data_IF_935193024705
#
_entry.id   IF_935193024705
#
_cell.length_a   1.000
_cell.length_b   1.000
_cell.length_c   1.000
_cell.angle_alpha   90.00
_cell.angle_beta   90.00
_cell.angle_gamma   90.00
#
_symmetry.space_group_name_H-M   'P 1'
#
loop_
_entity.id
_entity.type
_entity.pdbx_description
1 polymer ?
#
# COMPACT_ATOMS: atom_id res chain seq x y z
N UNK A 1 31.64 -55.55 -7.91
CA UNK A 1 30.30 -54.91 -8.53
C UNK A 1 29.77 -53.98 -7.67
N UNK A 2 31.39 -52.72 -7.30
CA UNK A 2 30.65 -51.90 -6.39
C UNK A 2 29.66 -50.71 -7.10
N UNK A 3 28.68 -50.27 -6.24
CA UNK A 3 27.73 -49.37 -6.55
C UNK A 3 28.26 -48.05 -5.66
N UNK A 4 28.51 -47.11 -6.64
CA UNK A 4 29.08 -45.72 -6.47
C UNK A 4 27.59 -45.00 -6.07
N UNK A 5 26.95 -44.87 -4.76
CA UNK A 5 26.20 -43.61 -4.45
C UNK A 5 26.30 -42.25 -5.34
N UNK A 6 25.95 -41.79 -6.29
CA UNK A 6 25.43 -40.18 -6.64
C UNK A 6 25.68 -39.52 -4.95
N UNK A 7 26.24 -38.85 -4.70
CA UNK A 7 26.00 -37.71 -3.60
C UNK A 7 25.62 -36.74 -4.15
N UNK A 8 24.71 -36.30 -3.53
CA UNK A 8 23.75 -35.35 -4.16
C UNK A 8 24.35 -34.23 -4.27
N UNK A 9 24.27 -33.47 -5.29
CA UNK A 9 25.14 -31.94 -5.66
C UNK A 9 23.71 -31.27 -5.15
N UNK A 10 24.80 -30.56 -3.53
CA UNK A 10 24.03 -29.28 -3.13
C UNK A 10 23.79 -28.14 -3.83
N UNK A 11 23.25 -28.07 -4.72
CA UNK A 11 22.92 -26.79 -5.57
C UNK A 11 23.06 -25.12 -4.44
N UNK A 12 24.33 -25.09 -4.45
CA UNK A 12 24.58 -23.28 -3.68
C UNK A 12 23.47 -22.58 -4.17
N UNK A 13 23.00 -21.87 -3.54
CA UNK A 13 22.08 -20.84 -3.80
C UNK A 13 23.08 -19.49 -3.75
N UNK A 14 22.78 -18.85 -4.88
CA UNK A 14 23.41 -17.84 -5.28
C UNK A 14 23.05 -16.35 -4.24
N UNK A 15 23.95 -15.82 -3.61
CA UNK A 15 23.11 -14.72 -3.08
C UNK A 15 22.72 -13.64 -3.52
N UNK A 16 23.74 -13.31 -4.41
CA UNK A 16 23.32 -12.52 -5.76
C UNK A 16 22.19 -12.54 -6.30
N UNK A 17 22.00 -14.20 -6.23
CA UNK A 17 20.10 -14.42 -6.89
C UNK A 17 19.34 -14.05 -6.14
N UNK A 18 19.28 -14.40 -5.08
CA UNK A 18 18.10 -13.72 -3.74
C UNK A 18 18.04 -12.24 -3.64
N UNK A 19 19.09 -11.67 -3.73
CA UNK A 19 19.29 -9.74 -3.60
C UNK A 19 18.58 -9.52 -4.53
N UNK A 20 19.24 -10.42 -6.02
CA UNK A 20 18.29 -9.81 -7.84
C UNK A 20 16.75 -9.76 -7.47
N UNK A 21 16.33 -10.90 -6.77
CA UNK A 21 15.09 -11.29 -7.07
C UNK A 21 14.31 -10.10 -6.16
N UNK A 22 14.49 -9.78 -5.29
CA UNK A 22 14.14 -9.11 -3.76
C UNK A 22 13.74 -7.51 -4.49
N UNK A 23 15.03 -6.91 -5.26
CA UNK A 23 14.99 -6.11 -5.96
C UNK A 23 14.05 -5.67 -7.06
N UNK A 24 13.78 -6.76 -7.98
CA UNK A 24 12.41 -7.01 -8.98
C UNK A 24 11.54 -6.86 -8.48
N UNK A 25 11.36 -7.70 -6.99
CA UNK A 25 9.75 -7.42 -6.61
C UNK A 25 9.70 -6.11 -6.01
N UNK A 26 10.56 -5.48 -5.26
CA UNK A 26 10.42 -3.61 -5.00
C UNK A 26 10.00 -2.82 -5.86
N UNK A 27 10.85 -3.21 -7.11
CA UNK A 27 10.66 -2.19 -8.00
C UNK A 27 9.27 -2.73 -8.63
N UNK A 28 8.80 -3.91 -8.77
CA UNK A 28 7.35 -4.34 -9.55
C UNK A 28 6.11 -3.56 -8.54
N UNK A 29 6.68 -4.09 -6.96
CA UNK A 29 5.07 -3.22 -6.24
C UNK A 29 5.62 -1.54 -6.37
N UNK A 30 6.38 -1.26 -6.07
CA UNK A 30 6.28 0.31 -6.80
C UNK A 30 5.77 0.90 -7.55
N UNK A 31 6.33 0.02 -9.09
CA UNK A 31 5.49 0.55 -10.43
C UNK A 31 4.31 0.10 -10.17
N UNK A 32 3.36 -1.02 -9.84
CA UNK A 32 2.07 -1.40 -9.61
C UNK A 32 1.47 0.21 -8.58
N UNK A 33 2.30 0.94 -7.64
CA UNK A 33 1.43 1.58 -6.88
C UNK A 33 1.47 2.83 -7.49
N UNK A 34 2.63 3.44 -8.59
CA UNK A 34 2.94 4.21 -9.56
C UNK A 34 1.74 4.59 -10.46
N UNK A 35 1.50 3.24 -11.34
CA UNK A 35 0.47 3.34 -12.29
C UNK A 35 -0.77 3.36 -11.66
N UNK A 36 -1.16 3.07 -10.28
CA UNK A 36 -2.43 3.30 -9.54
C UNK A 36 -2.92 5.05 -8.98
N UNK A 37 -1.34 5.39 -8.93
CA UNK A 37 -1.60 6.76 -8.00
C UNK A 37 -1.74 7.59 -9.90
N UNK A 38 -1.07 7.22 -10.57
CA UNK A 38 -1.51 8.29 -11.98
C UNK A 38 -2.63 8.03 -12.30
N UNK A 39 -3.41 6.59 -12.57
CA UNK A 39 -4.89 6.66 -12.52
C UNK A 39 -5.73 7.31 -12.12
N UNK A 40 -5.44 7.56 -10.38
CA UNK A 40 -6.03 8.18 -9.57
C UNK A 40 -6.48 9.68 -9.36
N UNK A 41 -4.69 9.99 -10.10
CA UNK A 41 -4.95 11.60 -10.47
C UNK A 41 -5.49 11.81 -11.37
N UNK A 42 -5.69 11.05 -12.42
CA UNK A 42 -6.48 11.50 -13.89
C UNK A 42 -7.96 11.63 -13.14
N UNK A 43 -8.23 10.37 -12.53
CA UNK A 43 -9.54 10.64 -11.71
C UNK A 43 -10.02 11.94 -10.69
N UNK A 44 -8.83 12.30 -10.02
CA UNK A 44 -8.95 13.24 -9.04
C UNK A 44 -9.52 14.79 -9.88
N UNK A 45 -8.39 14.83 -10.98
CA UNK A 45 -8.73 15.95 -11.81
C UNK A 45 -10.02 15.98 -12.29
N UNK A 46 -10.73 14.42 -12.68
CA UNK A 46 -12.30 14.87 -13.20
C UNK A 46 -13.45 14.80 -11.69
N UNK A 47 -13.06 15.21 -10.44
CA UNK A 47 -12.95 15.31 -9.39
C UNK A 47 -14.08 13.86 -9.27
N UNK A 48 -13.46 12.66 -9.37
CA UNK A 48 -14.53 11.46 -8.73
C UNK A 48 -13.23 10.60 -7.93
N UNK A 49 -13.47 10.62 -6.92
CA UNK A 49 -12.89 9.70 -5.53
C UNK A 49 -13.15 8.43 -6.38
N UNK A 50 -11.92 6.95 -5.79
CA UNK A 50 -12.53 6.08 -5.98
C UNK A 50 -12.90 5.46 -4.57
N UNK A 51 -12.72 5.79 -3.45
CA UNK A 51 -12.93 5.61 -2.19
C UNK A 51 -12.74 3.88 -1.52
N UNK A 52 -12.60 3.07 -2.50
CA UNK A 52 -12.19 1.92 -1.95
C UNK A 52 -11.23 1.16 -2.59
N UNK A 53 -9.60 1.66 -3.00
CA UNK A 53 -8.77 1.26 -3.27
C UNK A 53 -7.71 0.14 -2.21
N UNK A 54 -7.64 -1.36 -2.89
CA UNK A 54 -7.58 -2.16 -2.14
C UNK A 54 -7.16 -3.72 -3.50
N UNK A 55 -6.08 -3.68 -2.83
CA UNK A 55 -5.72 -5.18 -3.66
C UNK A 55 -6.68 -5.97 -4.62
N UNK A 56 -7.34 -6.33 -4.38
CA UNK A 56 -8.40 -7.04 -5.30
C UNK A 56 -9.21 -6.47 -6.25
N UNK A 57 -9.23 -4.94 -6.60
CA UNK A 57 -9.25 -4.07 -6.86
C UNK A 57 -8.42 -3.45 -8.21
N UNK A 58 -6.89 -4.21 -8.14
CA UNK A 58 -6.00 -3.66 -8.70
C UNK A 58 -5.64 -5.44 -9.60
N UNK A 59 -5.97 -4.93 -10.72
CA UNK A 59 -5.92 -5.84 -11.78
C UNK A 59 -4.73 -5.37 -12.59
N UNK A 60 -3.53 -6.54 -12.71
CA UNK A 60 -2.50 -6.40 -13.19
C UNK A 60 -2.63 -7.89 -14.72
N UNK A 61 -1.99 -7.12 -15.75
CA UNK A 61 -2.11 -8.30 -16.95
C UNK A 61 -0.84 -8.64 -17.56
N UNK A 62 -1.08 -9.88 -18.59
CA UNK A 62 0.01 -10.23 -18.55
C UNK A 62 1.51 -9.58 -19.01
N UNK A 63 1.25 -8.13 -19.66
CA UNK A 63 2.10 -7.13 -19.87
C UNK A 63 2.52 -6.46 -19.12
N UNK A 64 2.22 -6.79 -17.88
CA UNK A 64 1.96 -6.06 -16.81
C UNK A 64 1.48 -4.64 -16.44
N UNK A 65 0.74 -4.20 -17.31
CA UNK A 65 -0.29 -3.25 -17.47
C UNK A 65 -1.22 -3.15 -16.62
N UNK A 66 -1.16 -2.25 -15.47
CA UNK A 66 -2.34 -2.03 -14.44
C UNK A 66 -3.10 -1.41 -14.77
N UNK A 67 -4.59 -2.02 -14.06
CA UNK A 67 -5.50 -1.25 -14.35
C UNK A 67 -6.91 -1.05 -12.91
N UNK A 68 -7.33 -0.17 -12.62
CA UNK A 68 -8.06 -0.10 -11.34
C UNK A 68 -9.41 -0.41 -11.82
N UNK A 69 -9.64 -1.63 -11.08
CA UNK A 69 -11.37 -2.10 -11.07
C UNK A 69 -12.61 -0.92 -10.35
N UNK A 70 -13.76 -0.76 -10.61
CA UNK A 70 -15.11 -0.51 -9.82
C UNK A 70 -14.41 1.12 -9.29
N UNK A 71 -14.27 2.12 -9.76
CA UNK A 71 -14.06 3.59 -9.56
C UNK A 71 -15.79 3.68 -9.47
N UNK A 72 -15.80 4.51 -8.40
CA UNK A 72 -16.96 5.48 -8.37
C UNK A 72 -18.14 4.36 -7.51
N UNK A 73 -17.94 3.17 -7.73
CA UNK A 73 -18.90 2.00 -6.97
C UNK A 73 -18.95 2.35 -5.55
N UNK A 74 -18.22 3.32 -4.75
CA UNK A 74 -18.60 3.36 -3.47
C UNK A 74 -19.78 4.00 -3.18
N UNK A 75 -20.73 3.42 -2.86
CA UNK A 75 -22.18 3.93 -1.70
C UNK A 75 -21.69 4.71 -1.07
N UNK A 76 -22.77 5.63 -0.94
CA UNK A 76 -22.79 6.76 -0.30
C UNK A 76 -22.86 6.03 1.03
N UNK A 77 -21.80 6.20 2.35
CA UNK A 77 -21.93 5.58 3.29
C UNK A 77 -23.20 5.70 3.97
N UNK A 78 -23.77 7.07 3.61
CA UNK A 78 -25.41 7.68 3.99
C UNK A 78 -26.11 6.90 3.75
N UNK A 79 -26.35 5.54 2.76
CA UNK A 79 -27.53 4.53 2.87
C UNK A 79 -27.53 2.88 3.04
N UNK A 80 -26.18 2.54 3.57
CA UNK A 80 -25.93 1.36 3.96
C UNK A 80 -25.70 1.74 5.21
N UNK A 81 -26.80 0.98 6.33
CA UNK A 81 -26.26 0.83 7.30
C UNK A 81 -25.25 0.07 7.75
N UNK A 82 -24.25 -0.15 8.88
CA UNK A 82 -22.94 -1.08 9.02
C UNK A 82 -23.56 -2.52 8.91
N UNK A 83 -24.78 -2.88 8.52
CA UNK A 83 -25.08 -4.16 8.93
C UNK A 83 -25.28 -5.12 7.45
N UNK A 84 -24.83 -5.18 6.50
CA UNK A 84 -24.58 -6.14 5.26
C UNK A 84 -23.39 -6.67 4.08
N UNK A 85 -23.17 -8.11 5.10
CA UNK A 85 -21.88 -8.43 3.98
C UNK A 85 -20.69 -8.67 4.29
N UNK A 86 -20.27 -9.19 4.55
CA UNK A 86 -18.78 -9.83 4.50
C UNK A 86 -17.66 -9.08 3.53
N UNK A 87 -17.73 -8.56 3.04
CA UNK A 87 -17.45 -7.37 1.76
C UNK A 87 -16.91 -6.13 2.48
N UNK A 88 -18.22 -5.51 3.11
CA UNK A 88 -17.67 -4.13 3.41
C UNK A 88 -16.96 -4.40 4.52
N UNK A 89 -17.01 -5.27 5.46
CA UNK A 89 -16.49 -5.18 6.68
C UNK A 89 -14.56 -5.78 6.00
N UNK A 90 -14.40 -6.31 5.21
CA UNK A 90 -12.87 -6.50 4.27
C UNK A 90 -12.56 -5.06 3.83
N UNK A 91 -13.08 -4.21 3.64
CA UNK A 91 -12.54 -3.22 2.87
C UNK A 91 -12.85 -1.96 4.31
N UNK A 92 -12.87 -2.23 5.35
CA UNK A 92 -12.25 -1.54 6.47
C UNK A 92 -11.18 -1.27 6.60
N UNK A 93 -10.63 -2.50 6.27
CA UNK A 93 -8.55 -2.71 6.85
C UNK A 93 -8.13 -1.21 5.37
N UNK A 94 -8.30 -0.96 4.61
CA UNK A 94 -7.98 0.09 3.81
C UNK A 94 -8.57 1.45 3.59
N UNK A 95 -9.55 2.03 4.54
CA UNK A 95 -10.60 2.95 4.61
C UNK A 95 -9.36 3.62 5.18
N UNK A 96 -9.30 5.33 4.70
CA UNK A 96 -8.58 6.47 5.76
C UNK A 96 -9.47 6.79 7.07
N UNK A 97 -9.01 7.36 8.07
CA UNK A 97 -10.08 7.52 9.20
C UNK A 97 -10.92 8.43 8.88
N UNK A 98 -11.17 9.48 8.28
CA UNK A 98 -11.76 10.69 7.67
C UNK A 98 -12.93 10.48 7.01
N UNK A 99 -12.56 9.30 5.79
CA UNK A 99 -13.84 8.54 5.42
C UNK A 99 -15.42 8.29 5.90
N UNK A 100 -15.07 7.54 7.55
CA UNK A 100 -15.83 7.25 7.90
C UNK A 100 -16.76 8.97 8.93
N UNK A 101 -15.90 9.87 8.88
CA UNK A 101 -16.68 10.72 9.15
C UNK A 101 -17.42 11.72 8.16
N UNK A 102 -17.08 11.11 6.97
CA UNK A 102 -17.94 11.85 5.44
C UNK A 102 -16.88 13.16 4.78
N UNK A 103 -15.76 12.89 5.52
CA UNK A 103 -14.42 13.96 5.31
C UNK A 103 -13.69 13.80 4.29
N UNK A 104 -14.17 12.97 3.20
CA UNK A 104 -12.67 11.86 2.16
C UNK A 104 -12.46 12.94 1.38
N UNK A 105 -11.46 13.16 1.02
CA UNK A 105 -10.94 13.90 0.21
C UNK A 105 -9.80 12.73 -1.32
N UNK A 106 -8.98 13.45 -1.88
CA UNK A 106 -8.35 13.09 -2.76
C UNK A 106 -6.98 12.10 -1.74
N UNK A 107 -6.68 12.84 -0.37
CA UNK A 107 -5.96 12.21 0.22
C UNK A 107 -6.01 11.01 0.85
N UNK A 108 -8.03 10.81 0.93
CA UNK A 108 -8.38 9.72 1.05
C UNK A 108 -7.69 8.17 0.53
N UNK A 109 -7.87 8.24 -1.07
CA UNK A 109 -7.30 7.59 -1.76
C UNK A 109 -5.69 6.95 -1.71
N UNK A 110 -5.24 8.44 -1.57
CA UNK A 110 -3.54 8.21 -1.00
C UNK A 110 -3.61 7.18 -0.16
N UNK A 111 -4.41 7.26 0.96
CA UNK A 111 -4.09 6.85 2.11
C UNK A 111 -4.04 5.01 1.98
N UNK A 112 -5.68 4.87 1.20
CA UNK A 112 -5.88 3.62 0.81
C UNK A 112 -5.06 2.90 -0.15
N UNK A 113 -4.45 3.78 -0.85
CA UNK A 113 -3.32 3.11 -1.60
C UNK A 113 -1.57 3.35 -0.88
N UNK A 114 -1.61 3.42 -0.10
CA UNK A 114 -0.65 3.57 0.94
C UNK A 114 -0.24 2.19 1.92
N UNK A 115 -2.29 1.68 2.11
CA UNK A 115 -2.16 0.75 2.84
C UNK A 115 -2.16 -0.68 1.99
N UNK A 116 -2.54 -0.38 0.52
CA UNK A 116 -2.36 -1.23 -0.33
C UNK A 116 -0.93 -1.77 -0.79
N UNK A 117 -0.14 -0.74 -0.52
CA UNK A 117 1.54 -0.89 -0.81
C UNK A 117 2.28 -1.67 0.37
N UNK A 118 1.52 -1.33 1.86
CA UNK A 118 2.33 -1.85 3.23
C UNK A 118 1.51 -3.67 3.27
N UNK A 119 0.99 -3.83 2.49
CA UNK A 119 0.34 -5.63 2.33
C UNK A 119 1.03 -6.15 1.48
N UNK A 120 1.34 -5.49 0.07
CA UNK A 120 2.54 -6.22 -0.87
C UNK A 120 3.84 -6.16 0.10
N UNK A 121 4.11 -4.99 0.19
CA UNK A 121 5.70 -5.10 0.53
C UNK A 121 5.66 -6.24 1.76
N UNK A 122 4.56 -6.33 2.96
CA UNK A 122 5.11 -7.24 4.10
C UNK A 122 4.18 -8.42 4.02
N UNK A 123 3.42 -9.06 2.59
CA UNK A 123 2.39 -9.68 2.72
C UNK A 123 1.82 -10.07 3.64
N UNK A 124 1.56 -9.20 4.81
CA UNK A 124 0.41 -8.91 6.00
C UNK A 124 -0.54 -7.61 5.95
N UNK A 125 -1.63 -7.71 6.82
CA UNK A 125 -2.01 -6.45 6.52
C UNK A 125 -1.58 -5.89 7.24
N UNK A 126 -2.00 -4.36 7.07
CA UNK A 126 -1.30 -3.47 7.71
C UNK A 126 -2.45 -3.21 9.16
N UNK A 127 -3.25 -3.81 9.21
CA UNK A 127 -4.26 -3.99 10.28
C UNK A 127 -5.54 -4.98 10.43
N UNK A 128 -5.18 -5.45 11.75
CA UNK A 128 -5.99 -6.19 11.95
C UNK A 128 -7.40 -5.63 11.84
N UNK A 129 -8.83 -6.46 11.01
CA UNK A 129 -9.79 -5.90 10.96
C UNK A 129 -10.84 -5.51 11.62
N UNK A 130 -10.68 -6.54 12.47
CA UNK A 130 -11.66 -6.57 14.32
C UNK A 130 -11.33 -4.67 15.12
N UNK A 131 -9.93 -4.77 15.10
CA UNK A 131 -8.99 -3.70 15.66
C UNK A 131 -9.60 -2.43 14.91
N UNK A 132 -8.91 -2.59 13.59
CA UNK A 132 -9.30 -1.16 12.55
C UNK A 132 -10.72 -1.04 12.90
N UNK A 133 -11.83 -2.03 12.60
CA UNK A 133 -12.93 -1.59 12.64
C UNK A 133 -13.52 -0.52 13.99
N UNK A 134 -12.87 -0.97 15.15
CA UNK A 134 -13.17 -0.46 16.70
C UNK A 134 -12.33 0.64 16.46
N UNK A 135 -11.44 0.92 16.00
CA UNK A 135 -10.82 2.44 15.59
C UNK A 135 -11.40 3.20 15.34
N UNK A 136 -11.59 2.94 14.17
CA UNK A 136 -12.31 3.97 13.25
C UNK A 136 -13.89 4.29 13.58
N UNK A 137 -14.25 3.44 14.59
CA UNK A 137 -15.71 3.98 15.07
C UNK A 137 -15.80 4.85 16.50
N UNK A 138 -14.70 4.81 17.26
CA UNK A 138 -14.06 5.04 18.14
C UNK A 138 -13.39 6.57 18.34
N UNK A 139 -12.70 6.64 16.81
CA UNK A 139 -11.88 7.54 16.68
C UNK A 139 -10.41 7.33 16.98
N UNK A 140 -10.34 6.39 18.07
CA UNK A 140 -8.66 5.49 18.19
C UNK A 140 -7.65 5.85 17.19
N UNK A 141 -6.80 6.35 17.38
CA UNK A 141 -5.62 5.87 15.93
C UNK A 141 -4.88 4.98 16.22
N UNK A 142 -5.07 4.22 15.51
CA UNK A 142 -4.38 2.44 15.35
C UNK A 142 -2.75 3.12 14.50
N UNK A 143 -1.61 2.99 15.09
CA UNK A 143 -0.73 2.78 14.47
C UNK A 143 -0.10 1.36 13.45
N UNK A 144 0.23 1.23 12.28
CA UNK A 144 0.63 -0.20 11.78
C UNK A 144 1.91 -0.47 12.54
N UNK A 145 2.16 -1.66 13.01
CA UNK A 145 3.67 -2.18 12.87
C UNK A 145 4.26 -1.71 11.87
N UNK A 146 5.79 -1.16 12.05
CA UNK A 146 6.18 -0.32 10.84
C UNK A 146 6.89 -1.61 9.74
N UNK A 147 7.07 -1.52 8.13
CA UNK A 147 7.00 -2.68 7.20
C UNK A 147 8.43 -3.68 7.66
N UNK A 148 9.17 -2.49 7.61
CA UNK A 148 10.88 -3.04 8.06
C UNK A 148 10.74 -3.96 9.16
N UNK A 149 10.30 -3.96 10.12
CA UNK A 149 9.88 -4.52 11.77
C UNK A 149 9.11 -6.33 11.45
N UNK A 150 8.60 -6.18 9.86
CA UNK A 150 7.62 -7.49 9.47
C UNK A 150 8.99 -8.09 8.45
N UNK A 151 9.29 -7.25 7.81
CA UNK A 151 10.82 -7.57 6.24
C UNK A 151 11.90 -6.71 6.58
N UNK A 152 12.91 -6.93 7.02
CA UNK A 152 13.62 -6.62 7.41
C UNK A 152 14.88 -5.84 5.90
N UNK A 153 14.33 -6.76 4.51
CA UNK A 153 14.99 -5.89 3.35
C UNK A 153 14.10 -5.30 2.93
N UNK A 154 13.10 -4.62 3.69
CA UNK A 154 12.02 -3.80 2.45
C UNK A 154 13.21 -2.25 2.13
N UNK A 155 13.30 -1.85 1.26
CA UNK A 155 14.19 -0.64 1.19
C UNK A 155 13.49 0.39 1.67
N UNK A 156 14.85 0.98 2.41
CA UNK A 156 14.20 1.97 3.67
C UNK A 156 13.18 3.55 2.69
N UNK A 157 13.62 3.93 1.31
CA UNK A 157 13.02 5.03 0.78
C UNK A 157 11.35 4.32 0.33
N UNK A 158 11.29 3.13 -0.11
CA UNK A 158 9.88 2.42 -0.44
C UNK A 158 8.85 2.17 0.83
N UNK A 159 9.52 2.23 2.37
CA UNK A 159 9.06 1.98 3.35
C UNK A 159 8.64 3.41 4.06
N UNK A 160 9.45 4.15 3.85
CA UNK A 160 9.11 6.05 3.43
C UNK A 160 8.24 5.87 3.36
N UNK A 161 7.96 5.84 1.75
CA UNK A 161 6.80 6.38 0.86
C UNK A 161 5.42 6.06 1.91
N UNK A 162 5.29 4.86 2.01
CA UNK A 162 4.27 3.65 2.73
C UNK A 162 3.93 4.79 3.74
N UNK A 163 4.76 4.53 4.76
CA UNK A 163 4.51 5.26 5.77
C UNK A 163 4.20 6.76 6.01
N UNK A 164 4.68 7.56 4.54
CA UNK A 164 4.37 8.90 4.64
C UNK A 164 2.15 8.93 3.99
N UNK A 165 2.30 8.03 3.31
CA UNK A 165 0.41 7.95 2.82
C UNK A 165 -0.39 7.49 3.53
N UNK A 166 0.49 6.59 4.28
CA UNK A 166 -0.38 5.80 5.41
C UNK A 166 -0.56 6.70 6.93
N UNK A 167 -0.13 8.15 6.79
CA UNK A 167 -0.11 8.86 7.69
C UNK A 167 -1.55 9.39 8.37
N UNK A 168 -2.12 9.31 9.99
CA UNK A 168 -3.82 9.65 10.07
C UNK A 168 -3.72 10.95 9.69
N UNK A 169 -2.86 12.12 9.88
CA UNK A 169 -3.40 13.23 9.48
C UNK A 169 -3.19 13.46 8.26
N UNK A 170 -4.39 13.87 7.10
CA UNK A 170 -4.60 14.00 5.76
C UNK A 170 -3.24 15.19 5.43
N UNK A 171 -3.21 16.00 6.03
CA UNK A 171 -1.86 16.97 5.67
C UNK A 171 -0.88 16.87 6.20
N UNK A 172 -0.62 15.69 6.54
CA UNK A 172 1.28 14.92 6.35
C UNK A 172 1.11 13.59 5.78
N UNK A 173 0.30 13.66 4.65
CA UNK A 173 0.36 12.71 3.88
C UNK A 173 1.04 13.13 2.77
N UNK A 174 0.91 12.56 0.95
CA UNK A 174 1.23 13.24 -0.18
C UNK A 174 -0.46 13.95 -0.03
N UNK A 175 -0.19 15.25 -0.29
CA UNK A 175 -0.87 16.04 -0.81
C UNK A 175 -2.09 16.13 -1.97
N UNK A 176 -1.32 15.24 -3.20
CA UNK A 176 -2.06 14.96 -4.32
C UNK A 176 -1.34 13.35 -4.46
N UNK A 177 -2.38 12.20 -5.48
CA UNK A 177 -1.78 11.25 -6.09
C UNK A 177 -0.84 11.43 -6.90
N UNK A 178 -0.52 12.43 -7.50
CA UNK A 178 0.84 12.52 -8.79
C UNK A 178 2.13 12.65 -7.91
N UNK A 179 2.05 13.38 -6.79
CA UNK A 179 2.94 13.28 -5.52
C UNK A 179 3.48 12.02 -4.85
N UNK A 180 2.96 11.49 -5.18
CA UNK A 180 2.69 9.91 -4.63
C UNK A 180 3.54 8.89 -5.31
N UNK A 181 2.84 9.94 -6.78
CA UNK A 181 3.55 8.67 -8.25
C UNK A 181 4.64 8.90 -8.30
N UNK A 182 5.42 10.41 -7.89
CA UNK A 182 6.06 11.13 -8.39
C UNK A 182 7.64 10.17 -7.50
N UNK A 183 7.18 10.16 -6.26
CA UNK A 183 8.35 9.47 -5.68
C UNK A 183 8.24 8.12 -5.74
N UNK A 184 7.24 7.22 -6.14
CA UNK A 184 7.42 5.67 -6.73
C UNK A 184 7.94 5.95 -7.54
N UNK A 185 8.03 6.70 -8.78
CA UNK A 185 8.84 6.43 -10.14
C UNK A 185 10.54 6.59 -9.88
N UNK A 186 10.81 7.60 -8.78
CA UNK A 186 11.96 7.82 -8.43
C UNK A 186 12.54 7.15 -7.99
N UNK A 187 11.80 6.25 -6.78
CA UNK A 187 12.31 4.86 -6.95
C UNK A 187 12.33 3.96 -7.58
N UNK A 188 11.56 3.16 -8.65
CA UNK A 188 11.70 2.53 -9.58
C UNK A 188 13.22 3.02 -10.42
N UNK A 189 13.73 4.37 -10.68
CA UNK A 189 14.61 4.73 -11.25
C UNK A 189 15.76 4.91 -10.46
N UNK A 190 15.98 4.36 -9.78
CA UNK A 190 16.95 4.70 -8.38
C UNK A 190 17.36 6.15 -8.51
N UNK A 191 16.51 6.98 -8.40
CA UNK A 191 16.99 8.18 -7.74
C UNK A 191 16.10 8.80 -6.45
N UNK A 192 16.69 9.67 -5.46
CA UNK A 192 16.50 9.86 -4.41
C UNK A 192 15.03 10.01 -4.32
N UNK A 193 14.07 10.02 -3.72
CA UNK A 193 12.67 10.24 -2.89
C UNK A 193 12.75 11.65 -2.77
N UNK A 194 11.57 12.41 -2.75
CA UNK A 194 11.06 13.62 -2.59
C UNK A 194 11.04 13.82 -0.70
N UNK A 195 10.35 12.48 -0.41
CA UNK A 195 9.90 12.12 0.73
C UNK A 195 10.91 12.41 1.79
N UNK A 196 10.89 13.05 2.73
CA UNK A 196 11.52 13.05 4.15
C UNK A 196 10.99 11.93 5.20
N UNK A 197 12.52 11.11 5.68
CA UNK A 197 12.02 10.46 6.71
C UNK A 197 12.08 10.99 7.85
N UNK A 198 10.62 10.60 8.35
CA UNK A 198 9.95 10.85 9.91
C UNK A 198 10.71 11.12 11.10
N UNK A 199 11.29 11.84 11.41
CA UNK A 199 11.85 11.27 12.79
C UNK A 199 11.34 11.01 13.62
N UNK A 200 11.94 10.08 14.74
CA UNK A 200 11.20 9.60 15.62
C UNK A 200 10.45 10.22 16.87
N UNK A 201 10.85 12.13 16.91
CA UNK A 201 9.97 12.84 17.84
C UNK A 201 8.90 12.97 17.03
N UNK A 202 8.89 13.48 15.53
CA UNK A 202 7.64 13.60 15.03
C UNK A 202 6.44 12.67 15.07
N UNK A 203 6.76 11.58 15.43
CA UNK A 203 5.93 10.48 15.86
C UNK A 203 4.73 10.28 17.03
N UNK A 204 5.57 11.24 18.14
CA UNK A 204 5.33 11.11 19.62
C UNK A 204 4.04 12.36 19.69
N UNK A 205 3.86 13.51 18.52
CA UNK A 205 2.40 14.67 18.27
C UNK A 205 1.68 13.93 17.55
#
# INVERSE_FOLDING_TARGET
RTSRKREGEVRRVDPNASRRFDRVYWQSVAWIGHRVAVALQYAHDQRVLHRDIKPSNLLVDSQGEVSVADFGLAKSIDQAGISRTGDVVGSLRYMAPEQLAGAADTRSDVYSLGVTLYELVTLHPAYNESERAKSLIHGNAILPVRPSQIRHDIPSDLETIILKSINIEPERRYQSAEELATDLRRFCEDRPILARRTSPVERLW
#
